data_IF_207637269942
#
_entry.id   IF_207637269942
#
_cell.length_a   1.000
_cell.length_b   1.000
_cell.length_c   1.000
_cell.angle_alpha   90.00
_cell.angle_beta   90.00
_cell.angle_gamma   90.00
#
_symmetry.space_group_name_H-M   'P 1'
#
loop_
_entity.id
_entity.type
_entity.pdbx_description
1 polymer ?
#
# COMPACT_ATOMS: atom_id res chain seq x y z
N UNK A 1 -52.74 18.02 -1.52
CA UNK A 1 -51.77 18.32 -2.27
C UNK A 1 -51.06 17.82 -0.82
N UNK A 2 -49.90 17.09 -0.79
CA UNK A 2 -49.42 16.78 0.65
C UNK A 2 -48.48 15.63 0.43
N UNK A 3 -47.89 15.53 -0.51
CA UNK A 3 -47.09 13.92 -0.67
C UNK A 3 -45.94 14.15 -1.31
N UNK A 4 -45.31 15.09 -1.58
CA UNK A 4 -44.12 15.46 -2.60
C UNK A 4 -42.73 15.67 -2.53
N UNK A 5 -42.57 15.90 -1.13
CA UNK A 5 -40.89 16.98 -0.49
C UNK A 5 -40.37 15.91 -0.29
N UNK A 6 -40.46 14.44 0.29
CA UNK A 6 -39.65 13.99 0.95
C UNK A 6 -38.72 12.70 0.40
N UNK A 7 -38.82 12.37 -0.79
CA UNK A 7 -37.94 11.80 -1.36
C UNK A 7 -36.32 12.29 -2.22
N UNK A 8 -36.45 13.83 -1.96
CA UNK A 8 -34.88 14.21 -2.20
C UNK A 8 -34.19 14.71 -1.43
N UNK A 9 -34.32 14.47 0.16
CA UNK A 9 -33.82 14.79 1.32
C UNK A 9 -32.61 13.84 1.26
N UNK A 10 -33.24 12.53 1.04
CA UNK A 10 -32.31 11.16 1.31
C UNK A 10 -31.15 10.82 0.46
N UNK A 11 -31.15 11.65 -1.36
CA UNK A 11 -30.30 11.36 -1.97
C UNK A 11 -29.37 12.03 -2.08
N UNK A 12 -29.27 13.43 -0.93
CA UNK A 12 -27.88 14.11 -0.46
C UNK A 12 -27.53 13.99 0.46
N UNK A 13 -27.92 12.93 1.53
CA UNK A 13 -26.58 12.57 2.60
C UNK A 13 -25.86 11.25 1.96
N UNK A 14 -26.45 11.16 0.74
CA UNK A 14 -25.74 9.60 0.47
C UNK A 14 -23.95 10.15 -0.38
N UNK A 15 -24.06 11.51 -0.65
CA UNK A 15 -22.67 11.93 -1.33
C UNK A 15 -21.94 13.02 0.00
N UNK A 16 -21.94 11.86 1.05
CA UNK A 16 -21.17 12.11 2.16
C UNK A 16 -19.96 12.81 1.59
N UNK A 17 -19.45 14.16 1.44
CA UNK A 17 -18.20 14.55 1.46
C UNK A 17 -17.51 13.73 2.59
N UNK A 18 -17.45 12.58 2.69
CA UNK A 18 -16.92 11.62 3.34
C UNK A 18 -15.23 12.15 3.71
N UNK A 19 -14.57 12.68 4.23
CA UNK A 19 -13.03 12.79 3.78
C UNK A 19 -12.69 11.43 4.09
N UNK A 20 -11.71 11.34 2.63
CA UNK A 20 -10.87 10.14 2.39
C UNK A 20 -10.56 9.53 4.02
N UNK A 21 -10.46 8.57 4.21
CA UNK A 21 -9.87 7.98 5.66
C UNK A 21 -8.11 8.02 5.98
N UNK A 22 -8.20 9.45 7.04
CA UNK A 22 -6.94 9.63 7.18
C UNK A 22 -6.15 8.46 7.76
N UNK A 23 -5.34 7.50 7.19
CA UNK A 23 -4.22 6.50 7.85
C UNK A 23 -3.00 6.38 7.73
N UNK A 24 -2.08 5.74 8.23
CA UNK A 24 -0.23 5.54 8.46
C UNK A 24 -0.32 3.87 8.17
N UNK A 25 0.54 3.29 7.76
CA UNK A 25 0.97 1.98 7.72
C UNK A 25 2.20 2.28 8.27
N UNK A 26 2.45 1.81 9.85
CA UNK A 26 3.25 1.61 10.60
C UNK A 26 4.10 0.27 10.96
N UNK A 27 5.36 1.15 10.86
CA UNK A 27 5.89 -0.52 11.60
C UNK A 27 5.74 -1.34 13.24
N UNK A 28 5.15 -1.85 13.11
CA UNK A 28 4.42 -2.86 14.25
C UNK A 28 2.79 -2.60 14.37
N UNK A 29 2.07 -2.07 13.18
CA UNK A 29 1.10 -2.03 13.14
C UNK A 29 0.68 -3.71 13.14
N UNK A 30 -0.24 -4.28 13.58
CA UNK A 30 -0.82 -5.61 13.63
C UNK A 30 -2.47 -5.52 12.86
N UNK A 31 -2.70 -6.98 12.51
CA UNK A 31 -3.52 -7.35 11.53
C UNK A 31 -4.71 -6.89 11.98
N UNK A 32 -5.46 -6.99 13.53
CA UNK A 32 -5.96 -6.28 14.19
C UNK A 32 -6.23 -4.93 13.78
N UNK A 33 -5.14 -4.25 13.32
CA UNK A 33 -5.61 -2.63 13.32
C UNK A 33 -6.51 -2.59 12.13
N UNK A 34 -5.41 -3.35 10.96
CA UNK A 34 -6.33 -3.41 9.63
C UNK A 34 -7.81 -3.88 9.42
N UNK A 35 -8.09 -5.00 10.09
CA UNK A 35 -9.66 -5.41 10.09
C UNK A 35 -10.39 -5.34 10.83
N UNK A 36 -10.24 -4.17 11.52
CA UNK A 36 -11.83 -2.88 12.19
C UNK A 36 -11.68 -1.68 11.27
N UNK A 37 -10.70 -1.43 10.24
CA UNK A 37 -10.60 -0.39 9.69
C UNK A 37 -11.60 -0.31 8.58
N UNK A 38 -12.51 0.55 8.43
CA UNK A 38 -13.02 0.66 7.03
C UNK A 38 -12.86 1.34 5.77
N UNK A 39 -11.30 1.67 6.28
CA UNK A 39 -10.88 2.07 5.05
C UNK A 39 -10.11 0.65 4.04
N UNK A 40 -10.06 -0.69 4.77
CA UNK A 40 -9.91 -1.81 4.36
C UNK A 40 -10.59 -2.49 4.28
N UNK A 41 -10.71 -3.50 2.88
CA UNK A 41 -11.42 -4.55 2.39
C UNK A 41 -10.44 -5.92 2.74
N UNK A 42 -10.84 -6.73 3.63
CA UNK A 42 -10.48 -8.09 4.19
C UNK A 42 -10.40 -8.90 3.05
N UNK A 43 -8.90 -9.18 2.40
CA UNK A 43 -8.90 -10.42 0.87
C UNK A 43 -8.21 -11.65 1.19
N UNK A 44 -8.71 -12.43 0.64
CA UNK A 44 -7.76 -14.08 0.77
C UNK A 44 -6.62 -13.43 -0.15
N UNK A 45 -5.57 -14.02 0.50
CA UNK A 45 -4.17 -14.09 -0.26
C UNK A 45 -3.64 -15.39 -0.75
N UNK A 46 -3.38 -15.69 -1.89
CA UNK A 46 -1.97 -17.00 -1.88
C UNK A 46 -1.02 -16.36 -1.41
N UNK A 47 -0.25 -17.17 -0.97
CA UNK A 47 1.22 -16.54 -0.77
C UNK A 47 2.42 -17.80 -1.07
N UNK A 48 2.90 -17.69 -1.86
CA UNK A 48 3.93 -18.59 -2.13
C UNK A 48 4.97 -18.23 -1.57
N UNK A 49 5.33 -19.39 -0.61
CA UNK A 49 6.68 -19.39 0.12
C UNK A 49 7.50 -20.26 -0.42
N UNK A 50 8.47 -20.15 -0.71
CA UNK A 50 9.64 -21.40 -1.51
C UNK A 50 9.03 -22.30 -2.07
N UNK A 51 8.78 -21.93 -3.20
CA UNK A 51 8.08 -22.58 -4.67
C UNK A 51 6.99 -23.89 -3.82
N UNK A 52 6.57 -23.72 -2.76
CA UNK A 52 5.10 -24.42 -2.35
C UNK A 52 4.00 -23.82 -2.17
N UNK A 53 3.24 -23.96 -2.83
CA UNK A 53 1.97 -23.20 -2.25
C UNK A 53 1.69 -23.97 -0.80
N UNK A 54 1.39 -22.65 -0.40
CA UNK A 54 1.58 -22.97 1.37
C UNK A 54 0.01 -23.30 1.19
N UNK A 55 -0.74 -24.41 0.96
CA UNK A 55 -1.84 -24.86 1.06
C UNK A 55 -1.68 -25.72 2.72
N UNK A 56 -0.98 -25.38 3.63
CA UNK A 56 -0.68 -26.67 4.65
C UNK A 56 -1.19 -25.85 6.14
N UNK A 57 -3.12 -26.52 5.55
CA UNK A 57 -4.21 -26.75 6.23
C UNK A 57 -4.42 -25.77 7.71
N UNK A 58 -3.51 -24.70 7.78
CA UNK A 58 -3.66 -23.47 8.32
C UNK A 58 -4.25 -22.32 8.27
N UNK A 59 -5.33 -22.16 8.07
CA UNK A 59 -6.15 -21.20 7.48
C UNK A 59 -6.00 -20.40 6.76
N UNK A 60 -6.87 -19.83 5.80
CA UNK A 60 -6.93 -18.25 4.88
C UNK A 60 -5.73 -17.54 5.36
N UNK A 61 -5.21 -17.60 4.26
CA UNK A 61 -4.12 -16.29 4.39
C UNK A 61 -4.71 -15.21 4.11
N UNK A 62 -4.71 -13.69 4.97
CA UNK A 62 -5.16 -12.43 4.73
C UNK A 62 -4.57 -11.85 4.51
N UNK A 63 -4.85 -10.33 3.42
CA UNK A 63 -4.34 -9.03 3.37
C UNK A 63 -5.37 -8.21 3.34
N UNK A 64 -4.68 -6.50 2.95
CA UNK A 64 -6.20 -5.94 3.09
C UNK A 64 -5.81 -5.00 2.17
N UNK A 65 -6.48 -4.49 1.13
CA UNK A 65 -6.68 -3.70 0.37
C UNK A 65 -7.54 -2.77 0.42
N UNK A 66 -6.55 -1.49 0.04
CA UNK A 66 -7.20 0.10 0.53
C UNK A 66 -7.39 0.82 -1.14
N UNK A 67 -8.32 1.73 -1.02
CA UNK A 67 -8.74 2.64 -2.03
C UNK A 67 -7.99 4.29 -1.60
N UNK A 68 -7.89 4.16 -0.55
CA UNK A 68 -7.13 5.81 0.19
C UNK A 68 -5.68 5.76 0.28
N UNK A 69 -5.43 7.02 -0.11
CA UNK A 69 -3.85 7.03 -0.06
C UNK A 69 -3.48 7.30 1.51
N UNK A 70 -2.94 6.83 1.95
CA UNK A 70 -1.96 6.52 3.20
C UNK A 70 -1.26 7.80 3.49
N UNK A 71 -1.45 8.56 4.42
CA UNK A 71 -0.23 9.18 5.08
C UNK A 71 0.87 9.49 4.67
N UNK A 72 1.23 8.29 5.17
CA UNK A 72 2.66 7.76 5.19
C UNK A 72 2.77 6.06 5.28
N UNK A 73 3.99 5.19 4.98
CA UNK A 73 4.36 4.35 4.75
C UNK A 73 5.65 3.74 5.87
N UNK A 74 5.42 3.68 6.32
CA UNK A 74 6.53 3.13 7.46
C UNK A 74 7.51 4.63 7.75
N UNK A 75 7.45 5.64 8.18
CA UNK A 75 7.82 6.65 7.59
C UNK A 75 7.92 7.88 6.11
N UNK A 76 7.71 6.90 5.27
CA UNK A 76 7.56 7.57 4.03
C UNK A 76 6.53 8.35 3.71
N UNK A 77 6.36 9.35 3.27
CA UNK A 77 5.56 10.41 3.09
C UNK A 77 4.93 9.88 1.78
N UNK A 78 3.04 9.43 1.69
CA UNK A 78 2.45 9.39 0.35
C UNK A 78 1.35 10.21 0.24
N UNK A 79 0.92 10.70 1.43
CA UNK A 79 -0.33 11.71 1.17
C UNK A 79 -0.19 13.07 0.06
N UNK A 80 0.73 13.24 -0.52
CA UNK A 80 0.33 14.28 -1.66
C UNK A 80 0.49 13.18 -2.50
N UNK A 81 1.09 12.15 -2.95
CA UNK A 81 0.57 11.36 -4.23
C UNK A 81 -0.65 10.53 -4.13
N UNK A 82 -1.00 10.86 -5.40
CA UNK A 82 -1.77 10.11 -6.54
C UNK A 82 -2.54 9.23 -6.28
N UNK A 83 -2.39 8.34 -4.95
CA UNK A 83 -2.69 6.62 -4.60
C UNK A 83 -3.60 6.11 -4.78
N UNK A 84 -4.02 5.52 -5.88
CA UNK A 84 -5.39 5.03 -6.40
C UNK A 84 -5.91 3.77 -5.66
N UNK A 85 -4.49 3.05 -4.94
CA UNK A 85 -4.88 1.77 -4.04
C UNK A 85 -3.72 1.48 -3.78
N UNK A 86 -3.95 0.18 -2.93
CA UNK A 86 -3.04 -0.82 -2.35
C UNK A 86 -3.39 -1.92 -1.84
N UNK A 87 -2.13 -2.69 -1.45
CA UNK A 87 -2.49 -3.93 -0.34
C UNK A 87 -1.32 -4.23 0.95
N UNK A 88 -1.47 -4.21 1.91
CA UNK A 88 -1.40 -4.90 2.95
C UNK A 88 -1.19 -6.08 3.35
N UNK A 89 0.31 -6.77 3.64
CA UNK A 89 -0.01 -8.33 4.26
C UNK A 89 0.94 -8.52 5.37
N UNK A 90 0.00 -8.68 6.45
CA UNK A 90 0.85 -8.48 7.85
C UNK A 90 0.64 -10.04 7.99
N UNK A 91 1.75 -10.78 8.41
CA UNK A 91 1.84 -12.29 7.98
C UNK A 91 1.77 -12.51 10.07
N UNK A 92 1.04 -13.53 10.24
CA UNK A 92 0.76 -14.11 11.28
C UNK A 92 1.74 -13.32 12.67
N UNK A 93 1.49 -13.48 13.60
CA UNK A 93 2.66 -13.19 14.98
C UNK A 93 3.65 -13.96 14.80
N UNK A 94 4.73 -14.15 15.08
CA UNK A 94 6.12 -15.05 15.20
C UNK A 94 6.69 -15.73 13.79
N UNK A 95 5.84 -14.87 12.40
CA UNK A 95 6.02 -15.18 10.94
C UNK A 95 7.09 -13.80 10.69
N UNK A 96 8.07 -13.60 10.11
CA UNK A 96 8.29 -12.60 9.51
C UNK A 96 8.21 -12.29 7.98
N UNK A 97 7.95 -11.00 7.39
CA UNK A 97 7.74 -10.32 6.09
C UNK A 97 6.05 -9.58 6.12
N UNK A 98 6.63 -8.49 6.34
CA UNK A 98 5.41 -7.14 5.89
C UNK A 98 5.59 -7.07 4.61
N UNK A 99 4.56 -6.80 3.39
CA UNK A 99 4.46 -6.89 2.25
C UNK A 99 3.68 -5.73 2.17
N UNK A 100 4.18 -3.84 1.71
CA UNK A 100 3.00 -3.31 1.42
C UNK A 100 3.19 -3.02 -0.37
N UNK A 101 2.29 -2.74 -0.89
CA UNK A 101 2.18 -2.42 -2.22
C UNK A 101 1.39 -1.13 -2.44
N UNK A 102 1.42 0.15 -2.78
CA UNK A 102 0.85 1.14 -3.39
C UNK A 102 1.07 1.54 -4.55
N UNK A 103 -0.13 1.77 -5.45
CA UNK A 103 -0.73 1.84 -6.72
C UNK A 103 -0.73 3.83 -7.05
N UNK A 104 0.35 3.76 -7.66
CA UNK A 104 0.06 5.66 -7.73
C UNK A 104 0.37 6.26 -8.95
N UNK A 105 -0.86 7.08 -9.25
CA UNK A 105 -0.66 7.66 -10.79
C UNK A 105 -0.22 8.75 -11.07
N UNK A 106 0.77 8.43 -12.01
CA UNK A 106 1.35 9.72 -12.91
C UNK A 106 3.15 9.24 -12.69
N UNK A 107 3.71 10.24 -13.38
CA UNK A 107 4.99 10.34 -13.06
C UNK A 107 5.43 10.82 -12.30
N UNK A 108 4.94 11.95 -11.88
CA UNK A 108 5.48 12.37 -10.88
C UNK A 108 5.34 12.03 -9.47
N UNK A 109 4.27 11.22 -9.64
CA UNK A 109 4.05 10.10 -8.05
C UNK A 109 5.74 9.44 -7.73
N UNK A 110 5.71 8.63 -8.78
CA UNK A 110 7.47 8.17 -9.42
C UNK A 110 8.55 9.13 -8.46
N UNK A 111 8.42 10.45 -9.27
CA UNK A 111 9.68 10.95 -9.05
C UNK A 111 9.85 11.55 -7.63
N UNK A 112 8.45 12.19 -6.91
CA UNK A 112 8.89 12.08 -5.45
C UNK A 112 8.81 10.74 -4.55
N UNK A 113 8.12 10.03 -4.83
CA UNK A 113 9.05 8.88 -4.04
C UNK A 113 10.45 8.77 -4.04
N UNK A 114 10.97 8.24 -5.28
CA UNK A 114 12.27 8.26 -5.96
C UNK A 114 13.19 9.31 -4.91
N UNK A 115 12.67 10.98 -4.95
CA UNK A 115 13.49 11.55 -4.03
C UNK A 115 13.64 11.10 -2.85
N UNK A 116 12.31 11.11 -2.13
CA UNK A 116 11.98 10.24 -0.59
C UNK A 116 13.17 9.75 -0.26
N UNK A 117 13.24 8.62 -0.97
CA UNK A 117 13.91 7.02 -0.96
C UNK A 117 14.83 7.13 -1.02
N UNK A 118 15.62 8.04 -1.94
CA UNK A 118 17.65 8.93 -2.27
C UNK A 118 17.39 9.33 -0.95
N UNK A 119 16.92 10.19 0.09
CA UNK A 119 16.88 11.01 1.34
C UNK A 119 17.13 10.19 2.22
N UNK A 120 16.91 8.59 2.48
CA UNK A 120 16.99 7.63 3.09
C UNK A 120 18.15 7.19 3.08
N UNK A 121 19.02 7.23 4.24
CA UNK A 121 20.89 7.39 4.34
C UNK A 121 21.44 5.73 4.94
N UNK A 122 20.14 5.11 5.23
CA UNK A 122 20.20 3.63 5.28
C UNK A 122 20.09 2.33 4.88
N UNK A 123 19.72 3.31 3.24
CA UNK A 123 19.61 2.32 2.03
C UNK A 123 20.40 2.68 1.43
N UNK A 124 20.92 1.30 0.67
CA UNK A 124 21.93 1.38 -0.68
C UNK A 124 20.92 1.24 -1.34
N UNK A 125 21.11 2.14 -2.56
CA UNK A 125 19.90 1.96 -3.84
C UNK A 125 20.44 2.02 -4.90
N UNK A 126 20.02 1.30 -6.18
CA UNK A 126 20.56 1.32 -7.59
C UNK A 126 19.18 1.84 -8.17
N UNK A 127 19.45 2.24 -9.38
CA UNK A 127 18.46 2.18 -10.72
C UNK A 127 18.63 1.61 -11.70
N UNK A 128 17.43 1.02 -12.47
CA UNK A 128 17.57 0.03 -13.42
C UNK A 128 16.44 0.88 -14.23
N UNK A 129 16.77 0.83 -15.41
CA UNK A 129 15.60 1.40 -16.59
C UNK A 129 15.76 0.54 -17.62
N UNK A 130 14.71 0.09 -17.63
CA UNK A 130 14.99 -0.83 -19.33
C UNK A 130 13.45 -0.30 -20.12
N UNK A 131 14.07 0.34 -20.91
CA UNK A 131 13.14 1.23 -22.22
C UNK A 131 13.27 2.32 -21.35
N UNK A 132 11.67 2.65 -21.59
CA UNK A 132 11.42 3.78 -20.26
C UNK A 132 10.73 3.58 -19.43
N UNK A 133 11.03 2.13 -18.79
CA UNK A 133 10.19 1.70 -17.39
C UNK A 133 11.18 2.31 -16.92
N UNK A 134 11.23 3.09 -15.75
CA UNK A 134 12.07 3.42 -14.79
C UNK A 134 11.64 2.85 -13.47
N UNK A 135 13.01 1.68 -12.75
CA UNK A 135 12.74 1.40 -11.69
C UNK A 135 14.00 1.78 -10.48
N UNK A 136 13.55 1.91 -9.26
CA UNK A 136 14.07 1.87 -7.85
C UNK A 136 14.30 0.92 -7.13
N UNK A 137 15.55 0.28 -6.96
CA UNK A 137 15.58 -0.98 -5.96
C UNK A 137 16.52 -0.20 -4.78
N UNK A 138 15.87 -0.06 -3.68
CA UNK A 138 16.78 0.37 -2.64
C UNK A 138 16.83 -1.28 -1.10
N UNK A 139 17.69 -1.39 -0.48
CA UNK A 139 17.75 -2.37 0.65
C UNK A 139 18.74 -1.90 1.63
N UNK A 140 17.87 -2.11 2.73
CA UNK A 140 18.98 -2.06 4.09
C UNK A 140 18.85 -3.05 5.10
N UNK A 141 19.95 -3.31 5.64
CA UNK A 141 20.22 -4.64 7.11
C UNK A 141 19.60 -3.74 8.00
N UNK A 142 18.89 -3.68 8.82
CA UNK A 142 18.36 -3.51 9.95
C UNK A 142 18.49 -5.04 11.33
N UNK A 143 18.38 -4.17 12.38
CA UNK A 143 18.29 -5.00 13.29
C UNK A 143 17.57 -6.28 13.45
N UNK A 144 15.91 -5.77 13.30
CA UNK A 144 15.31 -6.63 13.38
C UNK A 144 14.50 -7.29 11.81
N UNK A 145 15.82 -6.79 10.64
CA UNK A 145 15.82 -7.76 9.45
C UNK A 145 16.25 -6.69 8.10
N UNK A 146 16.03 -7.26 6.68
CA UNK A 146 15.83 -7.13 5.74
C UNK A 146 14.91 -5.53 5.46
N UNK A 147 14.76 -5.19 4.66
CA UNK A 147 14.13 -3.79 4.27
C UNK A 147 14.63 -3.87 2.34
N UNK A 148 13.21 -4.17 2.24
CA UNK A 148 13.16 -3.96 0.19
C UNK A 148 12.44 -2.89 0.05
N UNK A 149 12.96 -2.20 -0.58
CA UNK A 149 11.82 -1.10 -1.37
C UNK A 149 12.30 -0.82 -3.00
N UNK A 150 11.23 -0.98 -3.64
CA UNK A 150 11.25 -1.40 -5.08
C UNK A 150 10.22 -0.53 -5.51
N UNK A 151 10.02 1.18 -6.16
CA UNK A 151 9.26 1.68 -6.97
C UNK A 151 9.49 1.66 -8.08
N UNK A 152 8.52 1.12 -9.29
CA UNK A 152 8.81 1.27 -10.25
C UNK A 152 7.47 2.22 -11.15
N UNK A 153 7.98 3.22 -12.44
CA UNK A 153 7.39 3.61 -12.76
C UNK A 153 7.38 3.19 -14.58
N UNK A 154 5.57 2.86 -15.27
CA UNK A 154 5.39 2.01 -15.99
C UNK A 154 5.12 3.18 -17.02
N UNK A 155 5.37 3.96 -17.73
CA UNK A 155 5.36 5.35 -18.96
C UNK A 155 3.56 5.00 -20.06
N UNK A 156 3.78 3.38 -20.33
CA UNK A 156 2.51 2.66 -20.54
C UNK A 156 0.90 2.34 -20.20
N UNK A 157 1.27 2.75 -18.96
CA UNK A 157 0.17 2.44 -18.06
C UNK A 157 -0.10 4.15 -17.39
N UNK A 158 0.96 4.85 -17.28
CA UNK A 158 1.05 5.69 -16.65
C UNK A 158 0.83 5.55 -14.87
N UNK A 159 1.58 4.64 -14.52
CA UNK A 159 1.40 3.97 -12.99
C UNK A 159 2.72 3.85 -12.57
N UNK A 160 3.02 4.48 -11.52
CA UNK A 160 3.59 4.00 -10.50
C UNK A 160 3.88 2.92 -8.97
N UNK A 161 4.33 2.08 -8.87
CA UNK A 161 4.41 0.84 -8.27
C UNK A 161 5.63 1.36 -7.06
N UNK A 162 4.68 1.08 -5.92
CA UNK A 162 5.79 1.16 -5.09
C UNK A 162 5.48 0.23 -3.49
N UNK A 163 6.58 -0.45 -3.59
CA UNK A 163 6.45 -1.96 -2.88
C UNK A 163 7.32 -1.98 -1.65
N UNK A 164 7.19 -2.11 -0.56
CA UNK A 164 8.09 -2.02 0.61
C UNK A 164 7.54 -3.34 1.13
N UNK A 165 8.81 -3.60 1.59
CA UNK A 165 8.51 -5.36 2.09
C UNK A 165 9.47 -5.60 3.50
N UNK A 166 9.64 -6.31 4.20
CA UNK A 166 10.34 -6.08 5.61
C UNK A 166 10.49 -7.73 5.97
N UNK A 167 11.22 -8.52 5.47
CA UNK A 167 12.15 -9.99 6.12
C UNK A 167 12.59 -9.66 7.87
#
# INVERSE_FOLDING_TARGET
MKQLIIGIVLAVCLVGCGEKPKFSISEGDTSEVYANNPAFTKIKISLIIDGKEENDGKGDKFGYQFTAAPISVNGIETGDLNVIGGTLVIPPAGQKGTNITLTIKGKEGFDKLEKRINELKEFACSKVNIGNVRTLNCQAEQQRGRVIITTTYNPFSDISSFMYMKY
#
